data_IF_031106748682
#
_entry.id   IF_031106748682
#
_cell.length_a   1.000
_cell.length_b   1.000
_cell.length_c   1.000
_cell.angle_alpha   90.00
_cell.angle_beta   90.00
_cell.angle_gamma   90.00
#
_symmetry.space_group_name_H-M   'P 1'
#
loop_
_entity.id
_entity.type
_entity.pdbx_description
1 polymer ?
2 non-polymer ?
3 non-polymer ?
4 water ?
#
# COMPACT_ATOMS: atom_id res chain seq x y z
N UNK A 4 -4.92 -25.58 -10.79
CA UNK A 4 -5.12 -26.51 -9.63
C UNK A 4 -5.45 -25.74 -8.36
N UNK A 5 -6.15 -24.62 -8.53
CA UNK A 5 -6.60 -23.77 -7.43
C UNK A 5 -7.94 -24.34 -7.01
N UNK A 6 -7.95 -25.08 -5.90
CA UNK A 6 -9.16 -25.72 -5.40
C UNK A 6 -10.07 -24.86 -4.53
N UNK A 7 -11.20 -25.43 -4.17
CA UNK A 7 -12.17 -24.76 -3.31
C UNK A 7 -11.85 -25.24 -1.90
N UNK A 8 -12.32 -24.51 -0.90
CA UNK A 8 -12.07 -24.89 0.48
C UNK A 8 -13.38 -24.85 1.26
N UNK A 9 -13.61 -25.88 2.05
CA UNK A 9 -14.83 -25.93 2.85
C UNK A 9 -14.46 -25.84 4.32
N UNK A 10 -15.10 -24.92 5.03
CA UNK A 10 -14.84 -24.73 6.45
C UNK A 10 -16.17 -24.92 7.18
N UNK A 11 -16.24 -25.94 8.03
CA UNK A 11 -17.46 -26.22 8.78
C UNK A 11 -18.68 -26.20 7.88
N UNK A 12 -18.61 -26.93 6.76
CA UNK A 12 -19.71 -27.01 5.82
C UNK A 12 -19.97 -25.72 5.05
N UNK A 13 -19.17 -24.69 5.30
CA UNK A 13 -19.30 -23.43 4.57
C UNK A 13 -18.28 -23.50 3.45
N UNK A 14 -18.75 -23.58 2.21
CA UNK A 14 -17.83 -23.71 1.10
C UNK A 14 -17.37 -22.38 0.51
N UNK A 15 -16.09 -22.35 0.12
CA UNK A 15 -15.49 -21.19 -0.51
C UNK A 15 -15.02 -21.61 -1.90
N UNK A 16 -15.79 -21.21 -2.93
CA UNK A 16 -15.46 -21.53 -4.32
C UNK A 16 -14.03 -21.12 -4.65
N UNK A 17 -13.39 -21.86 -5.55
CA UNK A 17 -12.02 -21.57 -5.94
C UNK A 17 -11.92 -20.19 -6.61
N UNK A 18 -13.00 -19.76 -7.23
CA UNK A 18 -13.04 -18.48 -7.91
C UNK A 18 -14.39 -17.81 -7.72
N UNK A 19 -14.41 -16.48 -7.79
CA UNK A 19 -15.65 -15.72 -7.65
C UNK A 19 -15.51 -14.42 -8.42
N UNK A 20 -16.64 -13.86 -8.83
CA UNK A 20 -16.66 -12.60 -9.56
C UNK A 20 -17.49 -11.58 -8.78
N UNK A 21 -16.97 -10.37 -8.63
CA UNK A 21 -17.68 -9.33 -7.90
C UNK A 21 -18.78 -8.67 -8.70
N UNK A 22 -20.01 -8.66 -8.15
CA UNK A 22 -21.14 -8.05 -8.86
C UNK A 22 -20.99 -6.52 -8.75
N UNK A 23 -20.06 -6.10 -7.91
CA UNK A 23 -19.80 -4.68 -7.67
C UNK A 23 -18.75 -4.09 -8.62
N UNK A 24 -17.67 -4.82 -8.85
CA UNK A 24 -16.60 -4.33 -9.70
C UNK A 24 -16.39 -5.13 -10.98
N UNK A 25 -16.99 -6.31 -11.04
CA UNK A 25 -16.83 -7.14 -12.23
C UNK A 25 -15.50 -7.87 -12.25
N UNK A 26 -14.64 -7.56 -11.29
CA UNK A 26 -13.34 -8.20 -11.20
C UNK A 26 -13.49 -9.65 -10.73
N UNK A 27 -12.56 -10.50 -11.14
CA UNK A 27 -12.61 -11.90 -10.73
C UNK A 27 -11.48 -12.19 -9.76
N UNK A 28 -11.73 -13.06 -8.79
CA UNK A 28 -10.71 -13.39 -7.79
C UNK A 28 -10.55 -14.90 -7.63
N UNK A 29 -9.42 -15.30 -7.05
CA UNK A 29 -9.17 -16.70 -6.81
C UNK A 29 -9.01 -16.86 -5.30
N UNK A 30 -9.44 -18.00 -4.77
CA UNK A 30 -9.35 -18.24 -3.34
C UNK A 30 -7.89 -18.35 -2.89
N UNK A 31 -7.47 -17.39 -2.05
CA UNK A 31 -6.10 -17.41 -1.56
C UNK A 31 -5.99 -18.33 -0.35
N UNK A 32 -7.08 -18.43 0.39
CA UNK A 32 -7.12 -19.27 1.58
C UNK A 32 -8.39 -19.07 2.37
N UNK A 33 -8.71 -20.05 3.22
CA UNK A 33 -9.89 -20.01 4.05
C UNK A 33 -9.58 -20.66 5.38
N UNK A 34 -10.19 -20.16 6.44
CA UNK A 34 -9.97 -20.70 7.77
C UNK A 34 -11.14 -20.37 8.68
N UNK A 35 -10.85 -20.29 9.97
CA UNK A 35 -11.89 -19.98 10.94
C UNK A 35 -11.42 -19.04 12.01
N UNK A 36 -12.37 -18.31 12.57
CA UNK A 36 -12.08 -17.36 13.64
C UNK A 36 -13.14 -17.57 14.69
N UNK A 37 -12.79 -17.26 15.92
CA UNK A 37 -13.73 -17.42 17.01
C UNK A 37 -13.10 -16.89 18.27
N UNK A 38 -13.45 -17.49 19.40
CA UNK A 38 -12.91 -17.05 20.67
C UNK A 38 -12.34 -18.22 21.44
N UNK A 39 -11.30 -17.96 22.22
CA UNK A 39 -10.72 -19.00 23.05
C UNK A 39 -11.33 -18.74 24.43
N UNK A 40 -12.22 -19.64 24.82
CA UNK A 40 -12.91 -19.51 26.10
C UNK A 40 -12.48 -20.66 27.01
N UNK A 41 -11.84 -20.33 28.12
CA UNK A 41 -11.37 -21.33 29.06
C UNK A 41 -10.48 -22.33 28.36
N UNK A 42 -9.53 -21.81 27.57
CA UNK A 42 -8.62 -22.69 26.85
C UNK A 42 -9.23 -23.50 25.73
N UNK A 43 -10.51 -23.23 25.42
CA UNK A 43 -11.21 -23.95 24.35
C UNK A 43 -11.49 -23.02 23.18
N UNK A 44 -11.17 -23.47 21.97
CA UNK A 44 -11.43 -22.64 20.80
C UNK A 44 -12.89 -22.78 20.41
N UNK A 45 -13.62 -21.68 20.51
CA UNK A 45 -15.03 -21.67 20.14
C UNK A 45 -15.12 -20.97 18.80
N UNK A 46 -15.45 -21.74 17.77
CA UNK A 46 -15.57 -21.21 16.42
C UNK A 46 -16.83 -20.38 16.26
N UNK A 47 -16.69 -19.22 15.63
CA UNK A 47 -17.83 -18.33 15.39
C UNK A 47 -18.04 -18.04 13.92
N UNK A 48 -16.97 -18.11 13.13
CA UNK A 48 -17.11 -17.83 11.72
C UNK A 48 -16.00 -18.44 10.88
N UNK A 49 -16.33 -18.58 9.62
CA UNK A 49 -15.41 -19.03 8.61
C UNK A 49 -14.93 -17.78 7.90
N UNK A 50 -13.74 -17.82 7.38
CA UNK A 50 -13.20 -16.67 6.67
C UNK A 50 -12.45 -17.14 5.45
N UNK A 51 -12.66 -16.43 4.35
CA UNK A 51 -11.98 -16.76 3.12
C UNK A 51 -11.43 -15.48 2.52
N UNK A 52 -10.21 -15.54 2.01
CA UNK A 52 -9.59 -14.38 1.40
C UNK A 52 -9.40 -14.61 -0.09
N UNK A 53 -10.02 -13.76 -0.89
CA UNK A 53 -9.89 -13.87 -2.34
C UNK A 53 -8.97 -12.76 -2.84
N UNK A 54 -8.15 -13.09 -3.83
CA UNK A 54 -7.23 -12.12 -4.39
C UNK A 54 -7.61 -11.93 -5.86
N UNK A 55 -7.60 -10.69 -6.34
CA UNK A 55 -7.94 -10.42 -7.72
C UNK A 55 -7.00 -11.25 -8.60
N UNK A 56 -7.52 -11.76 -9.72
CA UNK A 56 -6.70 -12.57 -10.60
C UNK A 56 -5.35 -11.94 -10.94
N UNK A 57 -5.31 -10.63 -11.10
CA UNK A 57 -4.06 -9.96 -11.44
C UNK A 57 -3.01 -10.01 -10.32
N UNK A 58 -3.40 -10.46 -9.14
CA UNK A 58 -2.46 -10.54 -8.02
C UNK A 58 -1.26 -11.42 -8.37
N UNK A 59 -1.52 -12.45 -9.19
CA UNK A 59 -0.48 -13.39 -9.59
C UNK A 59 0.69 -12.70 -10.28
N UNK A 60 0.39 -11.92 -11.32
CA UNK A 60 1.41 -11.19 -12.05
C UNK A 60 2.14 -10.20 -11.14
N UNK A 61 1.40 -9.57 -10.24
CA UNK A 61 1.98 -8.60 -9.32
C UNK A 61 2.94 -9.23 -8.33
N UNK A 62 2.58 -10.40 -7.81
CA UNK A 62 3.40 -11.09 -6.83
C UNK A 62 4.53 -11.94 -7.44
N UNK A 63 4.35 -12.32 -8.70
CA UNK A 63 5.32 -13.15 -9.41
C UNK A 63 6.78 -12.72 -9.29
N UNK A 64 7.07 -11.47 -9.64
CA UNK A 64 8.43 -10.96 -9.61
C UNK A 64 9.20 -11.31 -8.33
N UNK A 65 8.67 -10.87 -7.20
CA UNK A 65 9.32 -11.12 -5.93
C UNK A 65 9.11 -12.50 -5.30
N UNK A 66 8.05 -13.22 -5.63
CA UNK A 66 7.79 -14.47 -4.89
C UNK A 66 7.65 -15.74 -5.76
N UNK A 67 7.91 -15.67 -7.06
CA UNK A 67 7.94 -16.91 -7.89
C UNK A 67 9.19 -17.71 -7.48
N UNK A 68 9.11 -19.03 -7.59
CA UNK A 68 10.27 -19.83 -7.23
C UNK A 68 10.46 -20.05 -5.74
N UNK A 69 9.77 -19.29 -4.91
CA UNK A 69 9.90 -19.45 -3.45
C UNK A 69 9.06 -20.63 -2.99
N UNK A 70 9.55 -21.39 -2.01
CA UNK A 70 8.80 -22.54 -1.52
C UNK A 70 7.74 -22.07 -0.53
N UNK A 71 6.69 -22.87 -0.35
CA UNK A 71 5.62 -22.53 0.59
C UNK A 71 6.23 -22.26 1.96
N UNK A 72 7.16 -23.10 2.36
CA UNK A 72 7.81 -22.97 3.66
C UNK A 72 8.51 -21.63 3.76
N UNK A 73 9.10 -21.19 2.65
CA UNK A 73 9.81 -19.91 2.62
C UNK A 73 8.84 -18.73 2.65
N UNK A 74 7.78 -18.81 1.86
CA UNK A 74 6.80 -17.74 1.83
C UNK A 74 6.21 -17.57 3.22
N UNK A 75 5.79 -18.68 3.82
CA UNK A 75 5.17 -18.65 5.14
C UNK A 75 5.98 -17.90 6.20
N UNK A 76 7.30 -18.02 6.15
CA UNK A 76 8.14 -17.36 7.15
C UNK A 76 8.56 -15.95 6.74
N UNK A 77 8.08 -15.48 5.59
CA UNK A 77 8.47 -14.15 5.10
C UNK A 77 7.37 -13.09 5.24
N UNK A 78 7.52 -12.21 6.22
CA UNK A 78 6.54 -11.15 6.45
C UNK A 78 6.31 -10.28 5.22
N UNK A 79 7.38 -10.02 4.48
CA UNK A 79 7.30 -9.19 3.29
C UNK A 79 6.27 -9.75 2.32
N UNK A 80 6.23 -11.08 2.22
CA UNK A 80 5.29 -11.76 1.33
C UNK A 80 3.86 -11.34 1.67
N UNK A 81 3.51 -11.46 2.94
CA UNK A 81 2.18 -11.11 3.38
C UNK A 81 1.91 -9.61 3.25
N UNK A 82 2.97 -8.80 3.33
CA UNK A 82 2.77 -7.37 3.18
C UNK A 82 2.39 -7.07 1.73
N UNK A 83 2.98 -7.78 0.79
CA UNK A 83 2.66 -7.57 -0.62
C UNK A 83 1.23 -8.01 -0.87
N UNK A 84 0.79 -9.07 -0.21
CA UNK A 84 -0.57 -9.54 -0.38
C UNK A 84 -1.55 -8.53 0.21
N UNK A 85 -1.25 -8.03 1.41
CA UNK A 85 -2.12 -7.09 2.09
C UNK A 85 -2.24 -5.75 1.38
N UNK A 86 -1.10 -5.21 0.97
CA UNK A 86 -1.08 -3.91 0.32
C UNK A 86 -0.76 -3.95 -1.17
N UNK A 87 -0.90 -5.12 -1.78
CA UNK A 87 -0.62 -5.26 -3.20
C UNK A 87 -1.58 -4.47 -4.06
N UNK A 88 -1.15 -4.08 -5.26
CA UNK A 88 -1.95 -3.31 -6.22
C UNK A 88 -3.01 -4.16 -6.91
N UNK A 89 -3.91 -4.71 -6.11
CA UNK A 89 -4.99 -5.54 -6.61
C UNK A 89 -6.05 -5.65 -5.54
N UNK A 90 -7.28 -5.88 -5.96
CA UNK A 90 -8.37 -5.96 -5.01
C UNK A 90 -8.37 -7.27 -4.24
N UNK A 91 -8.76 -7.21 -2.98
CA UNK A 91 -8.85 -8.41 -2.18
C UNK A 91 -10.31 -8.49 -1.74
N UNK A 92 -10.88 -9.68 -1.74
CA UNK A 92 -12.26 -9.84 -1.32
C UNK A 92 -12.26 -10.82 -0.15
N UNK A 93 -12.75 -10.38 1.00
CA UNK A 93 -12.79 -11.24 2.17
C UNK A 93 -14.23 -11.59 2.53
N UNK A 94 -14.52 -12.88 2.60
CA UNK A 94 -15.87 -13.29 2.94
C UNK A 94 -15.89 -14.03 4.26
N UNK A 95 -16.62 -13.46 5.21
CA UNK A 95 -16.78 -14.09 6.51
C UNK A 95 -18.18 -14.65 6.54
N UNK A 96 -18.30 -15.95 6.82
CA UNK A 96 -19.61 -16.59 6.90
C UNK A 96 -19.72 -17.18 8.29
N UNK A 97 -20.78 -16.78 9.01
CA UNK A 97 -20.96 -17.23 10.37
C UNK A 97 -21.25 -18.71 10.54
N UNK A 98 -20.67 -19.20 11.63
CA UNK A 98 -20.85 -20.58 12.10
C UNK A 98 -21.85 -20.53 13.26
N UNK A 99 -21.66 -19.50 14.06
CA UNK A 99 -22.53 -19.20 15.19
C UNK A 99 -23.14 -17.81 14.95
N UNK A 100 -24.39 -17.63 15.35
CA UNK A 100 -25.08 -16.36 15.14
C UNK A 100 -24.51 -15.18 15.92
N UNK A 101 -24.20 -14.12 15.17
CA UNK A 101 -23.66 -12.90 15.76
C UNK A 101 -24.39 -11.69 15.18
N UNK A 102 -24.69 -10.71 16.02
CA UNK A 102 -25.36 -9.51 15.53
C UNK A 102 -24.25 -8.67 14.90
N UNK A 103 -24.63 -7.66 14.12
CA UNK A 103 -23.65 -6.80 13.50
C UNK A 103 -22.77 -6.15 14.55
N UNK A 104 -23.36 -5.59 15.61
CA UNK A 104 -22.58 -4.94 16.67
C UNK A 104 -21.63 -5.93 17.36
N UNK A 105 -22.12 -7.14 17.62
CA UNK A 105 -21.30 -8.16 18.28
C UNK A 105 -20.09 -8.54 17.44
N UNK A 106 -20.34 -8.85 16.18
CA UNK A 106 -19.28 -9.22 15.26
C UNK A 106 -18.29 -8.08 15.04
N UNK A 107 -18.81 -6.91 14.69
CA UNK A 107 -17.97 -5.76 14.39
C UNK A 107 -17.14 -5.30 15.58
N UNK A 108 -17.62 -5.52 16.79
CA UNK A 108 -16.89 -5.09 17.97
C UNK A 108 -15.47 -5.63 17.97
N UNK A 109 -15.31 -6.95 17.82
CA UNK A 109 -13.99 -7.56 17.83
C UNK A 109 -13.17 -7.13 16.62
N UNK A 110 -13.77 -7.11 15.44
CA UNK A 110 -13.04 -6.70 14.24
C UNK A 110 -12.51 -5.28 14.40
N UNK A 111 -13.38 -4.37 14.82
CA UNK A 111 -12.97 -2.99 15.02
C UNK A 111 -11.87 -2.87 16.07
N UNK A 112 -11.97 -3.65 17.14
CA UNK A 112 -10.96 -3.62 18.21
C UNK A 112 -9.59 -3.88 17.61
N UNK A 113 -9.49 -4.99 16.88
CA UNK A 113 -8.24 -5.37 16.25
C UNK A 113 -7.77 -4.37 15.21
N UNK A 114 -8.70 -3.79 14.47
CA UNK A 114 -8.34 -2.79 13.48
C UNK A 114 -7.77 -1.58 14.16
N UNK A 115 -8.42 -1.13 15.23
CA UNK A 115 -7.96 0.04 15.95
C UNK A 115 -6.58 -0.19 16.56
N UNK A 116 -6.37 -1.37 17.14
CA UNK A 116 -5.08 -1.70 17.76
C UNK A 116 -4.00 -1.63 16.68
N UNK A 117 -4.28 -2.25 15.54
CA UNK A 117 -3.31 -2.21 14.45
C UNK A 117 -3.00 -0.78 14.08
N UNK A 118 -4.03 -0.01 13.75
CA UNK A 118 -3.86 1.38 13.34
C UNK A 118 -3.05 2.21 14.31
N UNK A 119 -3.36 2.12 15.60
CA UNK A 119 -2.62 2.87 16.61
C UNK A 119 -1.19 2.31 16.65
N UNK A 120 -1.09 0.99 16.52
CA UNK A 120 0.21 0.32 16.53
C UNK A 120 1.18 0.91 15.50
N UNK A 121 0.69 1.10 14.28
CA UNK A 121 1.53 1.62 13.21
C UNK A 121 1.46 3.14 13.06
N UNK A 122 0.91 3.82 14.07
CA UNK A 122 0.82 5.26 14.04
C UNK A 122 -0.07 5.94 13.02
N UNK A 123 -1.12 5.25 12.57
CA UNK A 123 -2.04 5.85 11.61
C UNK A 123 -3.48 5.75 12.11
N UNK A 124 -3.75 6.38 13.24
CA UNK A 124 -5.09 6.37 13.77
C UNK A 124 -5.45 7.78 14.19
N UNK A 125 -5.79 8.61 13.22
CA UNK A 125 -6.16 9.99 13.49
C UNK A 125 -7.66 10.14 13.46
N UNK A 126 -8.13 11.38 13.43
CA UNK A 126 -9.57 11.63 13.42
C UNK A 126 -10.21 10.96 12.22
N UNK A 127 -9.58 11.07 11.06
CA UNK A 127 -10.11 10.47 9.85
C UNK A 127 -10.32 8.97 10.04
N UNK A 128 -9.33 8.29 10.60
CA UNK A 128 -9.46 6.85 10.80
C UNK A 128 -10.54 6.52 11.85
N UNK A 129 -10.65 7.35 12.87
CA UNK A 129 -11.65 7.15 13.92
C UNK A 129 -13.03 7.30 13.30
N UNK A 130 -13.21 8.34 12.49
CA UNK A 130 -14.48 8.56 11.85
C UNK A 130 -14.79 7.40 10.90
N UNK A 131 -13.77 6.89 10.22
CA UNK A 131 -13.97 5.77 9.31
C UNK A 131 -14.41 4.54 10.10
N UNK A 132 -13.81 4.33 11.27
CA UNK A 132 -14.18 3.19 12.09
C UNK A 132 -15.60 3.33 12.63
N UNK A 133 -16.04 4.56 12.87
CA UNK A 133 -17.40 4.80 13.36
C UNK A 133 -18.36 4.50 12.22
N UNK A 134 -17.98 4.89 11.01
CA UNK A 134 -18.82 4.62 9.85
C UNK A 134 -18.86 3.11 9.68
N UNK A 135 -17.73 2.46 9.96
CA UNK A 135 -17.64 1.01 9.86
C UNK A 135 -18.70 0.44 10.81
N UNK A 136 -18.63 0.87 12.07
CA UNK A 136 -19.57 0.41 13.10
C UNK A 136 -21.01 0.63 12.70
N UNK A 137 -21.30 1.82 12.19
CA UNK A 137 -22.65 2.17 11.78
C UNK A 137 -23.21 1.21 10.74
N UNK A 138 -22.37 0.81 9.80
CA UNK A 138 -22.81 -0.09 8.74
C UNK A 138 -23.25 -1.46 9.26
N UNK A 139 -22.68 -1.87 10.40
CA UNK A 139 -23.03 -3.18 10.97
C UNK A 139 -24.20 -3.18 11.92
N UNK A 140 -24.54 -2.04 12.50
CA UNK A 140 -25.65 -1.97 13.46
C UNK A 140 -27.00 -2.55 13.04
N UNK A 141 -27.44 -2.31 11.79
CA UNK A 141 -28.73 -2.85 11.37
C UNK A 141 -28.67 -4.28 10.87
N UNK A 142 -27.52 -4.93 11.02
CA UNK A 142 -27.35 -6.27 10.51
C UNK A 142 -27.23 -7.36 11.57
N UNK A 143 -27.70 -8.54 11.21
CA UNK A 143 -27.59 -9.70 12.07
C UNK A 143 -27.04 -10.81 11.21
N UNK A 144 -26.18 -11.63 11.79
CA UNK A 144 -25.58 -12.72 11.04
C UNK A 144 -25.94 -14.11 11.56
N UNK A 145 -27.08 -14.65 11.13
CA UNK A 145 -27.40 -15.99 11.61
C UNK A 145 -26.42 -16.94 10.91
N UNK A 146 -26.34 -18.21 11.35
CA UNK A 146 -25.42 -19.14 10.71
C UNK A 146 -25.54 -19.09 9.18
N UNK A 147 -24.41 -19.07 8.50
CA UNK A 147 -24.44 -19.02 7.04
C UNK A 147 -24.48 -17.61 6.48
N UNK A 148 -24.94 -16.65 7.28
CA UNK A 148 -25.00 -15.25 6.86
C UNK A 148 -23.57 -14.78 6.66
N UNK A 149 -23.37 -13.82 5.76
CA UNK A 149 -22.02 -13.38 5.47
C UNK A 149 -21.81 -11.88 5.38
N UNK A 150 -20.55 -11.55 5.57
CA UNK A 150 -20.04 -10.20 5.44
C UNK A 150 -18.94 -10.25 4.39
N UNK A 151 -19.00 -9.30 3.49
CA UNK A 151 -18.01 -9.24 2.41
C UNK A 151 -17.22 -7.95 2.52
N UNK A 152 -15.90 -8.08 2.62
CA UNK A 152 -15.03 -6.93 2.68
C UNK A 152 -14.35 -6.83 1.33
N UNK A 153 -14.62 -5.76 0.59
CA UNK A 153 -13.96 -5.60 -0.69
C UNK A 153 -12.87 -4.58 -0.44
N UNK A 154 -11.63 -5.03 -0.44
CA UNK A 154 -10.52 -4.11 -0.21
C UNK A 154 -9.97 -3.63 -1.55
N UNK A 155 -10.33 -2.41 -1.91
CA UNK A 155 -9.88 -1.80 -3.15
C UNK A 155 -8.49 -1.22 -2.94
N UNK A 156 -7.59 -1.41 -3.91
CA UNK A 156 -6.24 -0.87 -3.75
C UNK A 156 -6.24 0.66 -3.79
N UNK A 157 -7.38 1.23 -4.16
CA UNK A 157 -7.51 2.68 -4.23
C UNK A 157 -7.86 3.32 -2.88
N UNK A 158 -7.69 2.55 -1.81
CA UNK A 158 -7.94 3.07 -0.48
C UNK A 158 -9.38 3.14 -0.03
N UNK A 159 -10.18 2.18 -0.48
CA UNK A 159 -11.59 2.13 -0.11
C UNK A 159 -11.92 0.72 0.34
N UNK A 160 -12.76 0.63 1.36
CA UNK A 160 -13.17 -0.68 1.86
C UNK A 160 -14.67 -0.77 1.65
N UNK A 161 -15.10 -1.66 0.77
CA UNK A 161 -16.52 -1.81 0.54
C UNK A 161 -17.10 -2.87 1.46
N UNK A 162 -18.22 -2.54 2.10
CA UNK A 162 -18.88 -3.47 3.01
C UNK A 162 -20.22 -3.98 2.46
N UNK A 163 -20.35 -5.30 2.38
CA UNK A 163 -21.56 -5.95 1.90
C UNK A 163 -22.01 -7.00 2.91
N UNK A 164 -23.32 -7.15 3.06
CA UNK A 164 -23.90 -8.11 3.99
C UNK A 164 -24.89 -8.99 3.25
N UNK A 165 -24.82 -10.29 3.49
CA UNK A 165 -25.71 -11.25 2.85
C UNK A 165 -26.40 -12.13 3.89
N UNK A 166 -27.65 -12.58 3.59
CA UNK A 166 -28.41 -13.44 4.50
C UNK A 166 -27.78 -14.82 4.49
N UNK A 167 -27.06 -15.11 3.42
CA UNK A 167 -26.38 -16.38 3.27
C UNK A 167 -24.97 -16.16 2.74
N UNK A 168 -24.44 -17.11 1.98
CA UNK A 168 -23.08 -17.01 1.47
C UNK A 168 -22.96 -16.37 0.08
N UNK A 169 -24.08 -16.02 -0.53
CA UNK A 169 -24.03 -15.42 -1.86
C UNK A 169 -23.62 -13.94 -1.76
N UNK A 170 -22.83 -13.47 -2.72
CA UNK A 170 -22.37 -12.08 -2.74
C UNK A 170 -23.48 -11.13 -3.08
N UNK A 171 -23.70 -10.13 -2.23
CA UNK A 171 -24.80 -9.24 -2.59
C UNK A 171 -24.46 -8.41 -3.82
N UNK A 172 -25.49 -8.03 -4.57
CA UNK A 172 -25.31 -7.23 -5.79
C UNK A 172 -24.79 -5.83 -5.48
N UNK A 173 -25.26 -5.26 -4.38
CA UNK A 173 -24.82 -3.92 -3.99
C UNK A 173 -24.13 -3.89 -2.63
N UNK A 174 -23.28 -2.89 -2.41
CA UNK A 174 -22.59 -2.78 -1.13
C UNK A 174 -23.38 -1.89 -0.20
N UNK A 175 -23.33 -2.20 1.10
CA UNK A 175 -24.06 -1.44 2.10
C UNK A 175 -23.34 -0.13 2.46
N UNK A 176 -22.02 -0.11 2.32
CA UNK A 176 -21.27 1.10 2.65
C UNK A 176 -19.88 1.09 2.04
N UNK A 177 -19.28 2.27 1.98
CA UNK A 177 -17.93 2.44 1.44
C UNK A 177 -17.12 3.22 2.46
N UNK A 178 -16.09 2.60 3.00
CA UNK A 178 -15.25 3.28 3.97
C UNK A 178 -14.07 3.80 3.18
N UNK A 179 -14.06 5.10 2.94
CA UNK A 179 -13.00 5.71 2.16
C UNK A 179 -11.89 6.25 3.05
N UNK A 180 -10.93 5.38 3.33
CA UNK A 180 -9.79 5.71 4.17
C UNK A 180 -8.72 4.66 3.87
N UNK A 181 -7.54 5.11 3.45
CA UNK A 181 -6.45 4.19 3.09
C UNK A 181 -6.02 3.25 4.21
N UNK A 182 -5.66 3.82 5.36
CA UNK A 182 -5.19 3.02 6.49
C UNK A 182 -6.23 1.98 6.88
N UNK A 183 -7.47 2.42 7.08
CA UNK A 183 -8.53 1.52 7.47
C UNK A 183 -8.83 0.49 6.39
N UNK A 184 -8.72 0.88 5.13
CA UNK A 184 -9.04 -0.05 4.04
C UNK A 184 -8.28 -1.37 4.13
N UNK A 185 -7.03 -1.34 4.56
CA UNK A 185 -6.26 -2.57 4.67
C UNK A 185 -6.20 -3.15 6.08
N UNK A 186 -6.72 -2.41 7.06
CA UNK A 186 -6.70 -2.86 8.45
C UNK A 186 -7.36 -4.21 8.67
N UNK A 187 -8.51 -4.43 8.06
CA UNK A 187 -9.22 -5.68 8.24
C UNK A 187 -8.36 -6.86 7.81
N UNK A 188 -7.85 -6.84 6.59
CA UNK A 188 -7.03 -7.94 6.10
C UNK A 188 -5.75 -8.06 6.93
N UNK A 189 -5.21 -6.93 7.38
CA UNK A 189 -4.01 -6.92 8.21
C UNK A 189 -4.22 -7.77 9.46
N UNK A 190 -5.39 -7.67 10.08
CA UNK A 190 -5.68 -8.41 11.29
C UNK A 190 -5.93 -9.88 10.99
N UNK A 191 -5.96 -10.24 9.72
CA UNK A 191 -6.21 -11.63 9.35
C UNK A 191 -4.92 -12.36 8.95
N UNK A 192 -4.05 -11.67 8.22
CA UNK A 192 -2.80 -12.28 7.76
C UNK A 192 -1.56 -11.43 7.98
N UNK A 193 -1.72 -10.33 8.69
CA UNK A 193 -0.60 -9.44 8.97
C UNK A 193 0.34 -10.08 9.98
N UNK A 194 1.43 -9.37 10.28
CA UNK A 194 2.44 -9.87 11.22
C UNK A 194 1.86 -10.18 12.60
N UNK A 195 1.01 -9.29 13.09
CA UNK A 195 0.42 -9.47 14.41
C UNK A 195 -0.88 -10.24 14.45
N UNK A 196 -1.11 -11.02 13.39
CA UNK A 196 -2.29 -11.87 13.35
C UNK A 196 -1.76 -13.23 13.85
N UNK A 197 -2.20 -13.63 15.04
CA UNK A 197 -1.76 -14.90 15.60
C UNK A 197 -2.19 -16.12 14.79
N UNK A 198 -3.49 -16.23 14.49
CA UNK A 198 -4.00 -17.36 13.72
C UNK A 198 -3.20 -17.51 12.43
N UNK A 199 -2.65 -18.70 12.19
CA UNK A 199 -1.87 -18.90 10.97
C UNK A 199 -2.59 -19.62 9.84
N UNK A 200 -3.81 -20.08 10.06
CA UNK A 200 -4.52 -20.83 9.02
C UNK A 200 -4.57 -20.14 7.65
N UNK A 201 -4.92 -18.86 7.62
CA UNK A 201 -4.99 -18.14 6.36
C UNK A 201 -3.58 -17.97 5.78
N UNK A 202 -2.62 -17.65 6.63
CA UNK A 202 -1.26 -17.48 6.17
C UNK A 202 -0.75 -18.77 5.56
N UNK A 203 -1.04 -19.89 6.20
CA UNK A 203 -0.59 -21.19 5.71
C UNK A 203 -1.21 -21.52 4.36
N UNK A 204 -2.50 -21.23 4.20
CA UNK A 204 -3.16 -21.51 2.92
C UNK A 204 -2.47 -20.74 1.81
N UNK A 205 -2.25 -19.44 2.04
CA UNK A 205 -1.61 -18.56 1.07
C UNK A 205 -0.23 -19.05 0.67
N UNK A 206 0.56 -19.46 1.66
CA UNK A 206 1.90 -19.95 1.39
C UNK A 206 1.84 -21.27 0.61
N UNK A 207 0.85 -22.09 0.91
CA UNK A 207 0.71 -23.37 0.24
C UNK A 207 0.12 -23.26 -1.16
N UNK A 208 -0.83 -22.35 -1.33
CA UNK A 208 -1.50 -22.18 -2.62
C UNK A 208 -0.83 -21.32 -3.67
N UNK A 209 -0.21 -20.22 -3.26
CA UNK A 209 0.41 -19.30 -4.21
C UNK A 209 1.54 -19.79 -5.10
N UNK A 210 2.49 -20.56 -4.56
CA UNK A 210 3.62 -21.07 -5.36
C UNK A 210 3.25 -21.64 -6.72
N UNK A 211 2.23 -22.49 -6.76
CA UNK A 211 1.80 -23.10 -8.02
C UNK A 211 1.40 -22.04 -9.03
N UNK A 212 0.60 -21.07 -8.59
CA UNK A 212 0.14 -19.99 -9.46
C UNK A 212 1.28 -19.09 -9.90
N UNK A 213 2.15 -18.74 -8.96
CA UNK A 213 3.29 -17.88 -9.26
C UNK A 213 4.26 -18.52 -10.24
N UNK A 214 4.29 -19.85 -10.27
CA UNK A 214 5.20 -20.55 -11.18
C UNK A 214 4.73 -20.58 -12.63
N UNK A 215 3.44 -20.44 -12.85
CA UNK A 215 2.90 -20.44 -14.21
C UNK A 215 2.19 -19.13 -14.52
N UNK B 4 -2.93 22.37 -16.99
CA UNK B 4 -2.97 20.88 -17.03
C UNK B 4 -1.57 20.32 -16.82
N UNK B 5 -1.12 20.34 -15.57
CA UNK B 5 0.20 19.84 -15.19
C UNK B 5 1.32 20.37 -16.10
N UNK B 6 2.12 21.26 -15.54
CA UNK B 6 3.22 21.90 -16.24
C UNK B 6 4.58 21.41 -15.75
N UNK B 7 5.63 21.77 -16.48
CA UNK B 7 6.97 21.39 -16.10
C UNK B 7 7.35 22.31 -14.95
N UNK B 8 8.31 21.89 -14.14
CA UNK B 8 8.76 22.71 -13.03
C UNK B 8 10.27 22.72 -13.02
N UNK B 9 10.84 23.90 -12.82
CA UNK B 9 12.29 24.04 -12.79
C UNK B 9 12.71 24.46 -11.39
N UNK B 10 13.68 23.75 -10.85
CA UNK B 10 14.20 24.05 -9.52
C UNK B 10 15.68 24.34 -9.68
N UNK B 11 16.06 25.59 -9.46
CA UNK B 11 17.48 25.98 -9.59
C UNK B 11 18.08 25.51 -10.90
N UNK B 12 17.42 25.89 -12.00
CA UNK B 12 17.90 25.53 -13.34
C UNK B 12 17.87 24.03 -13.63
N UNK B 13 17.25 23.26 -12.74
CA UNK B 13 17.12 21.82 -12.95
C UNK B 13 15.66 21.60 -13.36
N UNK B 14 15.48 21.33 -14.65
CA UNK B 14 14.14 21.15 -15.19
C UNK B 14 13.53 19.78 -14.96
N UNK B 15 12.24 19.77 -14.65
CA UNK B 15 11.46 18.56 -14.45
C UNK B 15 10.32 18.59 -15.45
N UNK B 16 10.47 17.87 -16.58
CA UNK B 16 9.40 17.88 -17.57
C UNK B 16 8.06 17.46 -16.98
N UNK B 17 6.98 17.93 -17.60
CA UNK B 17 5.63 17.65 -17.14
C UNK B 17 5.32 16.16 -17.20
N UNK B 18 5.90 15.49 -18.19
CA UNK B 18 5.65 14.07 -18.35
C UNK B 18 6.93 13.32 -18.67
N UNK B 19 7.01 12.06 -18.25
CA UNK B 19 8.18 11.25 -18.56
C UNK B 19 7.75 9.83 -18.78
N UNK B 20 8.50 9.15 -19.63
CA UNK B 20 8.27 7.75 -19.91
C UNK B 20 9.51 7.01 -19.49
N UNK B 21 9.32 5.96 -18.71
CA UNK B 21 10.45 5.18 -18.21
C UNK B 21 11.09 4.22 -19.19
N UNK B 22 12.39 4.37 -19.42
CA UNK B 22 13.03 3.42 -20.34
C UNK B 22 13.12 2.08 -19.63
N UNK B 23 12.84 2.06 -18.33
CA UNK B 23 12.89 0.83 -17.55
C UNK B 23 11.59 0.04 -17.62
N UNK B 24 10.48 0.71 -17.31
CA UNK B 24 9.20 0.02 -17.29
C UNK B 24 8.28 0.33 -18.48
N UNK B 25 8.64 1.36 -19.24
CA UNK B 25 7.80 1.73 -20.37
C UNK B 25 6.58 2.48 -19.90
N UNK B 26 6.42 2.64 -18.60
CA UNK B 26 5.27 3.36 -18.05
C UNK B 26 5.47 4.85 -18.19
N UNK B 27 4.36 5.59 -18.22
CA UNK B 27 4.41 7.03 -18.34
C UNK B 27 3.91 7.68 -17.06
N UNK B 28 4.52 8.79 -16.68
CA UNK B 28 4.14 9.49 -15.47
C UNK B 28 3.96 10.96 -15.74
N UNK B 29 3.28 11.63 -14.83
CA UNK B 29 3.10 13.06 -14.93
C UNK B 29 3.71 13.65 -13.67
N UNK B 30 4.25 14.86 -13.78
CA UNK B 30 4.88 15.52 -12.65
C UNK B 30 3.87 15.93 -11.59
N UNK B 31 3.95 15.28 -10.43
CA UNK B 31 3.04 15.60 -9.34
C UNK B 31 3.51 16.83 -8.60
N UNK B 32 4.82 17.04 -8.59
CA UNK B 32 5.38 18.19 -7.92
C UNK B 32 6.89 18.14 -7.87
N UNK B 33 7.52 19.29 -7.61
CA UNK B 33 8.97 19.35 -7.53
C UNK B 33 9.34 20.41 -6.51
N UNK B 34 10.45 20.20 -5.82
CA UNK B 34 10.88 21.17 -4.82
C UNK B 34 12.36 21.07 -4.58
N UNK B 35 12.81 21.67 -3.49
CA UNK B 35 14.22 21.64 -3.13
C UNK B 35 14.41 21.13 -1.71
N UNK B 36 15.58 20.61 -1.44
CA UNK B 36 15.94 20.09 -0.12
C UNK B 36 17.39 20.48 0.11
N UNK B 37 17.76 20.68 1.37
CA UNK B 37 19.13 21.05 1.67
C UNK B 37 19.39 21.14 3.15
N UNK B 38 20.11 22.17 3.56
CA UNK B 38 20.43 22.38 4.97
C UNK B 38 20.05 23.80 5.39
N UNK B 39 20.96 24.37 6.13
CA UNK B 39 20.89 25.73 6.68
C UNK B 39 22.20 25.97 7.41
N UNK B 40 22.95 26.91 6.93
CA UNK B 40 24.24 27.19 7.55
C UNK B 40 24.42 28.68 7.81
N UNK B 41 24.60 29.03 9.07
CA UNK B 41 24.78 30.42 9.47
C UNK B 41 23.48 31.17 9.26
N UNK B 42 22.36 30.46 9.32
CA UNK B 42 21.06 31.09 9.15
C UNK B 42 20.56 31.18 7.72
N UNK B 43 21.35 30.68 6.77
CA UNK B 43 20.97 30.72 5.35
C UNK B 43 20.69 29.32 4.82
N UNK B 44 19.44 29.05 4.44
CA UNK B 44 19.06 27.75 3.90
C UNK B 44 19.89 27.46 2.66
N UNK B 45 20.75 26.44 2.72
CA UNK B 45 21.58 26.11 1.57
C UNK B 45 20.97 24.98 0.76
N UNK B 46 20.70 25.24 -0.51
CA UNK B 46 20.11 24.25 -1.40
C UNK B 46 21.14 23.24 -1.88
N UNK B 47 20.85 21.97 -1.69
CA UNK B 47 21.76 20.91 -2.12
C UNK B 47 21.22 20.10 -3.28
N UNK B 48 19.91 19.87 -3.28
CA UNK B 48 19.29 19.07 -4.33
C UNK B 48 17.86 19.50 -4.61
N UNK B 49 17.43 19.09 -5.78
CA UNK B 49 16.06 19.29 -6.24
C UNK B 49 15.41 17.92 -6.21
N UNK B 50 14.16 17.88 -5.87
CA UNK B 50 13.43 16.61 -5.82
C UNK B 50 12.13 16.74 -6.59
N UNK B 51 11.84 15.76 -7.44
CA UNK B 51 10.62 15.79 -8.20
C UNK B 51 9.91 14.46 -8.04
N UNK B 52 8.59 14.49 -7.94
CA UNK B 52 7.83 13.27 -7.78
C UNK B 52 6.90 13.07 -8.96
N UNK B 53 7.07 11.95 -9.64
CA UNK B 53 6.23 11.61 -10.78
C UNK B 53 5.29 10.49 -10.40
N UNK B 54 4.04 10.57 -10.86
CA UNK B 54 3.03 9.56 -10.60
C UNK B 54 2.63 8.95 -11.93
N UNK B 55 2.53 7.63 -12.00
CA UNK B 55 2.14 6.96 -13.23
C UNK B 55 0.81 7.56 -13.67
N UNK B 56 0.60 7.64 -14.98
CA UNK B 56 -0.64 8.23 -15.49
C UNK B 56 -1.91 7.59 -14.90
N UNK B 57 -1.91 6.27 -14.72
CA UNK B 57 -3.08 5.61 -14.16
C UNK B 57 -3.43 6.04 -12.74
N UNK B 58 -2.58 6.84 -12.12
CA UNK B 58 -2.85 7.30 -10.76
C UNK B 58 -4.09 8.19 -10.73
N UNK B 59 -4.32 8.92 -11.82
CA UNK B 59 -5.49 9.81 -11.87
C UNK B 59 -6.77 9.03 -11.64
N UNK B 60 -6.95 7.93 -12.37
CA UNK B 60 -8.16 7.12 -12.23
C UNK B 60 -8.23 6.51 -10.82
N UNK B 61 -7.08 6.15 -10.27
CA UNK B 61 -7.04 5.56 -8.94
C UNK B 61 -7.46 6.56 -7.87
N UNK B 62 -6.93 7.78 -7.94
CA UNK B 62 -7.24 8.80 -6.96
C UNK B 62 -8.59 9.49 -7.16
N UNK B 63 -9.13 9.41 -8.37
CA UNK B 63 -10.41 10.06 -8.69
C UNK B 63 -11.56 9.60 -7.81
N UNK B 64 -11.65 8.29 -7.60
CA UNK B 64 -12.72 7.72 -6.77
C UNK B 64 -12.96 8.48 -5.47
N UNK B 65 -11.89 8.73 -4.73
CA UNK B 65 -11.99 9.41 -3.45
C UNK B 65 -11.71 10.92 -3.45
N UNK B 66 -10.94 11.42 -4.39
CA UNK B 66 -10.53 12.84 -4.28
C UNK B 66 -10.98 13.76 -5.43
N UNK B 67 -11.80 13.28 -6.35
CA UNK B 67 -12.36 14.17 -7.40
C UNK B 67 -13.28 15.19 -6.74
N UNK B 68 -13.24 16.44 -7.20
CA UNK B 68 -14.11 17.46 -6.63
C UNK B 68 -13.60 18.19 -5.40
N UNK B 69 -12.54 17.66 -4.77
CA UNK B 69 -11.97 18.28 -3.58
C UNK B 69 -11.04 19.42 -4.00
N UNK B 70 -11.07 20.52 -3.25
CA UNK B 70 -10.22 21.66 -3.56
C UNK B 70 -8.78 21.35 -3.17
N UNK B 71 -7.85 22.13 -3.69
CA UNK B 71 -6.44 21.94 -3.37
C UNK B 71 -6.23 22.20 -1.89
N UNK B 72 -6.95 23.18 -1.36
CA UNK B 72 -6.84 23.54 0.05
C UNK B 72 -7.28 22.36 0.93
N UNK B 73 -8.33 21.67 0.51
CA UNK B 73 -8.82 20.54 1.28
C UNK B 73 -7.84 19.38 1.21
N UNK B 74 -7.40 19.07 0.00
CA UNK B 74 -6.45 17.98 -0.20
C UNK B 74 -5.19 18.17 0.64
N UNK B 75 -4.63 19.37 0.61
CA UNK B 75 -3.42 19.64 1.37
C UNK B 75 -3.51 19.27 2.85
N UNK B 76 -4.69 19.49 3.45
CA UNK B 76 -4.87 19.18 4.86
C UNK B 76 -5.41 17.77 5.13
N UNK B 77 -5.47 16.93 4.10
CA UNK B 77 -5.97 15.57 4.26
C UNK B 77 -4.87 14.52 4.16
N UNK B 78 -4.43 14.02 5.30
CA UNK B 78 -3.37 13.03 5.32
C UNK B 78 -3.73 11.80 4.49
N UNK B 79 -5.02 11.47 4.49
CA UNK B 79 -5.48 10.31 3.75
C UNK B 79 -5.19 10.44 2.26
N UNK B 80 -5.26 11.68 1.76
CA UNK B 80 -4.98 11.94 0.35
C UNK B 80 -3.54 11.55 0.03
N UNK B 81 -2.61 11.98 0.86
CA UNK B 81 -1.20 11.65 0.62
C UNK B 81 -0.90 10.18 0.84
N UNK B 82 -1.66 9.52 1.71
CA UNK B 82 -1.43 8.10 1.94
C UNK B 82 -1.78 7.37 0.65
N UNK B 83 -2.85 7.81 -0.03
CA UNK B 83 -3.26 7.19 -1.28
C UNK B 83 -2.16 7.40 -2.33
N UNK B 84 -1.55 8.58 -2.35
CA UNK B 84 -0.51 8.83 -3.31
C UNK B 84 0.71 7.97 -3.00
N UNK B 85 1.09 7.89 -1.73
CA UNK B 85 2.25 7.09 -1.33
C UNK B 85 2.08 5.59 -1.58
N UNK B 86 0.94 5.04 -1.18
CA UNK B 86 0.72 3.60 -1.35
C UNK B 86 -0.31 3.24 -2.41
N UNK B 87 -0.59 4.18 -3.31
CA UNK B 87 -1.55 3.95 -4.37
C UNK B 87 -1.09 2.85 -5.32
N UNK B 88 -2.02 2.16 -5.97
CA UNK B 88 -1.76 1.06 -6.91
C UNK B 88 -1.18 1.51 -8.25
N UNK B 89 -0.06 2.21 -8.18
CA UNK B 89 0.60 2.71 -9.39
C UNK B 89 2.03 3.06 -9.06
N UNK B 90 2.86 3.10 -10.08
CA UNK B 90 4.27 3.40 -9.91
C UNK B 90 4.52 4.86 -9.65
N UNK B 91 5.49 5.15 -8.80
CA UNK B 91 5.88 6.52 -8.53
C UNK B 91 7.36 6.57 -8.91
N UNK B 92 7.77 7.69 -9.46
CA UNK B 92 9.15 7.85 -9.87
C UNK B 92 9.65 9.14 -9.26
N UNK B 93 10.61 9.02 -8.37
CA UNK B 93 11.17 10.18 -7.70
C UNK B 93 12.55 10.50 -8.26
N UNK B 94 12.74 11.72 -8.71
CA UNK B 94 14.04 12.10 -9.23
C UNK B 94 14.68 13.18 -8.39
N UNK B 95 15.84 12.87 -7.84
CA UNK B 95 16.57 13.85 -7.06
C UNK B 95 17.73 14.25 -7.94
N UNK B 96 17.92 15.56 -8.11
CA UNK B 96 19.03 16.07 -8.92
C UNK B 96 19.84 17.00 -8.03
N UNK B 97 21.16 16.86 -8.09
CA UNK B 97 22.04 17.66 -7.26
C UNK B 97 22.26 19.10 -7.70
N UNK B 98 22.22 20.01 -6.73
CA UNK B 98 22.47 21.41 -6.98
C UNK B 98 23.94 21.59 -6.60
N UNK B 99 24.33 20.95 -5.51
CA UNK B 99 25.71 20.97 -5.04
C UNK B 99 26.20 19.52 -5.11
N UNK B 100 27.49 19.33 -5.34
CA UNK B 100 28.05 18.00 -5.43
C UNK B 100 27.95 17.24 -4.12
N UNK B 101 27.58 15.98 -4.20
CA UNK B 101 27.44 15.13 -3.04
C UNK B 101 27.81 13.72 -3.43
N UNK B 102 28.62 13.06 -2.60
CA UNK B 102 28.98 11.69 -2.88
C UNK B 102 27.75 10.87 -2.56
N UNK B 103 27.74 9.62 -3.00
CA UNK B 103 26.60 8.77 -2.73
C UNK B 103 26.35 8.63 -1.24
N UNK B 104 27.38 8.23 -0.47
CA UNK B 104 27.20 8.06 0.98
C UNK B 104 26.74 9.37 1.66
N UNK B 105 27.30 10.49 1.22
CA UNK B 105 26.95 11.79 1.79
C UNK B 105 25.46 12.09 1.60
N UNK B 106 24.98 11.91 0.37
CA UNK B 106 23.58 12.16 0.06
C UNK B 106 22.64 11.17 0.72
N UNK B 107 22.99 9.89 0.63
CA UNK B 107 22.15 8.82 1.18
C UNK B 107 22.01 8.77 2.69
N UNK B 108 23.01 9.29 3.41
CA UNK B 108 22.97 9.25 4.88
C UNK B 108 21.64 9.75 5.45
N UNK B 109 21.28 10.99 5.16
CA UNK B 109 20.04 11.56 5.67
C UNK B 109 18.81 10.82 5.16
N UNK B 110 18.78 10.52 3.87
CA UNK B 110 17.66 9.80 3.29
C UNK B 110 17.41 8.48 4.02
N UNK B 111 18.48 7.71 4.22
CA UNK B 111 18.36 6.44 4.90
C UNK B 111 17.91 6.62 6.35
N UNK B 112 18.39 7.67 6.99
CA UNK B 112 18.03 7.98 8.36
C UNK B 112 16.51 8.12 8.47
N UNK B 113 15.96 8.95 7.59
CA UNK B 113 14.54 9.23 7.55
C UNK B 113 13.74 8.00 7.21
N UNK B 114 14.27 7.16 6.34
CA UNK B 114 13.55 5.94 5.99
C UNK B 114 13.50 5.01 7.18
N UNK B 115 14.64 4.81 7.84
CA UNK B 115 14.70 3.91 8.99
C UNK B 115 13.81 4.43 10.12
N UNK B 116 13.78 5.75 10.31
CA UNK B 116 12.95 6.33 11.36
C UNK B 116 11.49 6.06 11.05
N UNK B 117 11.10 6.24 9.78
CA UNK B 117 9.72 5.97 9.39
C UNK B 117 9.35 4.51 9.62
N UNK B 118 10.22 3.62 9.14
CA UNK B 118 10.00 2.19 9.26
C UNK B 118 9.82 1.74 10.70
N UNK B 119 10.62 2.29 11.60
CA UNK B 119 10.49 1.93 13.01
C UNK B 119 9.17 2.52 13.51
N UNK B 120 8.91 3.76 13.13
CA UNK B 120 7.67 4.44 13.52
C UNK B 120 6.42 3.62 13.24
N UNK B 121 6.32 3.08 12.03
CA UNK B 121 5.15 2.31 11.65
C UNK B 121 5.31 0.83 12.00
N UNK B 122 6.29 0.53 12.85
CA UNK B 122 6.52 -0.84 13.27
C UNK B 122 6.86 -1.85 12.20
N UNK B 123 7.56 -1.41 11.15
CA UNK B 123 7.95 -2.32 10.08
C UNK B 123 9.44 -2.22 9.80
N UNK B 124 10.24 -2.53 10.82
CA UNK B 124 11.68 -2.49 10.63
C UNK B 124 12.34 -3.72 11.22
N UNK B 125 12.14 -4.84 10.55
CA UNK B 125 12.73 -6.09 10.99
C UNK B 125 14.04 -6.31 10.26
N UNK B 126 14.57 -7.54 10.32
CA UNK B 126 15.84 -7.82 9.66
C UNK B 126 15.73 -7.62 8.15
N UNK B 127 14.61 -8.04 7.57
CA UNK B 127 14.40 -7.90 6.14
C UNK B 127 14.55 -6.45 5.70
N UNK B 128 13.94 -5.54 6.46
CA UNK B 128 14.01 -4.11 6.14
C UNK B 128 15.41 -3.56 6.40
N UNK B 129 16.05 -4.01 7.47
CA UNK B 129 17.39 -3.55 7.79
C UNK B 129 18.33 -3.97 6.65
N UNK B 130 18.17 -5.21 6.19
CA UNK B 130 18.99 -5.71 5.09
C UNK B 130 18.70 -4.95 3.80
N UNK B 131 17.43 -4.62 3.58
CA UNK B 131 17.04 -3.87 2.39
C UNK B 131 17.73 -2.50 2.45
N UNK B 132 17.74 -1.88 3.63
CA UNK B 132 18.36 -0.57 3.78
C UNK B 132 19.88 -0.64 3.59
N UNK B 133 20.47 -1.79 3.87
CA UNK B 133 21.91 -1.97 3.70
C UNK B 133 22.18 -2.13 2.20
N UNK B 134 21.26 -2.79 1.51
CA UNK B 134 21.39 -2.97 0.07
C UNK B 134 21.27 -1.57 -0.51
N UNK B 135 20.33 -0.80 0.03
CA UNK B 135 20.09 0.59 -0.38
C UNK B 135 21.40 1.38 -0.25
N UNK B 136 21.98 1.35 0.96
CA UNK B 136 23.24 2.05 1.22
C UNK B 136 24.36 1.62 0.30
N UNK B 137 24.52 0.31 0.10
CA UNK B 137 25.57 -0.21 -0.77
C UNK B 137 25.48 0.32 -2.21
N UNK B 138 24.26 0.55 -2.68
CA UNK B 138 24.06 1.04 -4.05
C UNK B 138 24.57 2.44 -4.24
N UNK B 139 24.54 3.26 -3.20
CA UNK B 139 25.02 4.64 -3.31
C UNK B 139 26.52 4.79 -3.05
N UNK B 140 27.13 3.80 -2.41
CA UNK B 140 28.55 3.90 -2.08
C UNK B 140 29.52 4.17 -3.23
N UNK B 141 29.40 3.47 -4.36
CA UNK B 141 30.34 3.73 -5.46
C UNK B 141 29.93 4.86 -6.37
N UNK B 142 28.92 5.61 -5.95
CA UNK B 142 28.40 6.71 -6.77
C UNK B 142 28.75 8.08 -6.20
N UNK B 143 28.95 9.03 -7.11
CA UNK B 143 29.22 10.40 -6.71
C UNK B 143 28.24 11.24 -7.52
N UNK B 144 27.73 12.32 -6.94
CA UNK B 144 26.77 13.16 -7.64
C UNK B 144 27.23 14.59 -7.88
N UNK B 145 27.83 14.86 -9.05
CA UNK B 145 28.27 16.23 -9.30
C UNK B 145 26.97 17.01 -9.52
N UNK B 146 27.03 18.34 -9.51
CA UNK B 146 25.76 19.05 -9.72
C UNK B 146 25.13 18.60 -11.04
N UNK B 147 23.82 18.41 -11.04
CA UNK B 147 23.14 17.98 -12.25
C UNK B 147 22.95 16.48 -12.28
N UNK B 148 23.82 15.76 -11.60
CA UNK B 148 23.71 14.30 -11.54
C UNK B 148 22.40 13.98 -10.81
N UNK B 149 21.85 12.80 -11.07
CA UNK B 149 20.57 12.46 -10.47
C UNK B 149 20.46 11.05 -9.93
N UNK B 150 19.48 10.87 -9.06
CA UNK B 150 19.16 9.58 -8.51
C UNK B 150 17.69 9.42 -8.82
N UNK B 151 17.32 8.22 -9.25
CA UNK B 151 15.95 7.95 -9.58
C UNK B 151 15.44 6.82 -8.70
N UNK B 152 14.39 7.11 -7.94
CA UNK B 152 13.78 6.10 -7.09
C UNK B 152 12.51 5.68 -7.82
N UNK B 153 12.48 4.43 -8.24
CA UNK B 153 11.32 3.89 -8.92
C UNK B 153 10.58 3.04 -7.90
N UNK B 154 9.47 3.57 -7.39
CA UNK B 154 8.68 2.85 -6.41
C UNK B 154 7.59 2.06 -7.13
N UNK B 155 7.81 0.77 -7.25
CA UNK B 155 6.86 -0.12 -7.91
C UNK B 155 5.77 -0.49 -6.93
N UNK B 156 4.51 -0.55 -7.42
CA UNK B 156 3.42 -0.91 -6.51
C UNK B 156 3.48 -2.37 -6.08
N UNK B 157 4.37 -3.12 -6.72
CA UNK B 157 4.57 -4.53 -6.44
C UNK B 157 5.59 -4.77 -5.28
N UNK B 158 5.86 -3.73 -4.50
CA UNK B 158 6.77 -3.88 -3.39
C UNK B 158 8.24 -3.90 -3.71
N UNK B 159 8.63 -3.18 -4.76
CA UNK B 159 10.03 -3.12 -5.16
C UNK B 159 10.45 -1.68 -5.30
N UNK B 160 11.70 -1.39 -4.94
CA UNK B 160 12.23 -0.05 -5.08
C UNK B 160 13.42 -0.17 -6.02
N UNK B 161 13.31 0.42 -7.20
CA UNK B 161 14.40 0.38 -8.15
C UNK B 161 15.23 1.63 -7.98
N UNK B 162 16.55 1.48 -7.97
CA UNK B 162 17.45 2.60 -7.80
C UNK B 162 18.30 2.81 -9.05
N UNK B 163 18.31 4.03 -9.56
CA UNK B 163 19.10 4.37 -10.73
C UNK B 163 19.86 5.65 -10.48
N UNK B 164 21.03 5.74 -11.10
CA UNK B 164 21.89 6.90 -10.96
C UNK B 164 22.29 7.39 -12.34
N UNK B 165 22.11 8.69 -12.57
CA UNK B 165 22.44 9.29 -13.85
C UNK B 165 23.41 10.44 -13.68
N UNK B 166 24.23 10.70 -14.72
CA UNK B 166 25.21 11.78 -14.69
C UNK B 166 24.48 13.10 -14.95
N UNK B 167 23.33 12.98 -15.61
CA UNK B 167 22.47 14.12 -15.90
C UNK B 167 21.07 13.90 -15.33
N UNK B 168 20.07 14.54 -15.93
CA UNK B 168 18.70 14.43 -15.46
C UNK B 168 17.91 13.40 -16.26
N UNK B 169 18.58 12.70 -17.15
CA UNK B 169 17.90 11.70 -17.97
C UNK B 169 17.84 10.40 -17.18
N UNK B 170 16.74 9.68 -17.35
CA UNK B 170 16.50 8.40 -16.68
C UNK B 170 17.39 7.29 -17.26
N UNK B 171 18.25 6.67 -16.44
CA UNK B 171 19.10 5.59 -16.95
C UNK B 171 18.24 4.50 -17.55
N UNK B 172 18.73 3.85 -18.61
CA UNK B 172 17.98 2.78 -19.24
C UNK B 172 17.97 1.54 -18.36
N UNK B 173 18.97 1.44 -17.49
CA UNK B 173 19.07 0.31 -16.57
C UNK B 173 19.19 0.79 -15.13
N UNK B 174 18.67 0.00 -14.21
CA UNK B 174 18.73 0.37 -12.80
C UNK B 174 19.95 -0.25 -12.18
N UNK B 175 20.47 0.40 -11.14
CA UNK B 175 21.66 -0.08 -10.45
C UNK B 175 21.35 -1.14 -9.42
N UNK B 176 20.16 -1.04 -8.82
CA UNK B 176 19.76 -2.01 -7.81
C UNK B 176 18.25 -2.11 -7.66
N UNK B 177 17.79 -3.26 -7.21
CA UNK B 177 16.37 -3.50 -7.00
C UNK B 177 16.14 -3.98 -5.58
N UNK B 178 15.57 -3.12 -4.76
CA UNK B 178 15.32 -3.49 -3.37
C UNK B 178 13.93 -4.11 -3.28
N UNK B 179 13.88 -5.41 -3.05
CA UNK B 179 12.61 -6.11 -2.97
C UNK B 179 12.14 -6.19 -1.53
N UNK B 180 11.41 -5.16 -1.13
CA UNK B 180 10.86 -5.07 0.22
C UNK B 180 9.74 -4.05 0.20
N UNK B 181 8.53 -4.54 0.44
CA UNK B 181 7.33 -3.70 0.42
C UNK B 181 7.44 -2.46 1.30
N UNK B 182 7.77 -2.66 2.57
CA UNK B 182 7.87 -1.56 3.52
C UNK B 182 8.87 -0.52 3.08
N UNK B 183 10.05 -0.95 2.65
CA UNK B 183 11.08 -0.03 2.21
C UNK B 183 10.73 0.63 0.89
N UNK B 184 10.03 -0.10 0.02
CA UNK B 184 9.65 0.44 -1.28
C UNK B 184 8.95 1.80 -1.21
N UNK B 185 8.17 2.04 -0.15
CA UNK B 185 7.46 3.31 -0.03
C UNK B 185 8.08 4.28 0.96
N UNK B 186 9.09 3.84 1.69
CA UNK B 186 9.73 4.69 2.70
C UNK B 186 10.23 6.00 2.14
N UNK B 187 10.98 5.95 1.05
CA UNK B 187 11.52 7.17 0.45
C UNK B 187 10.44 8.21 0.17
N UNK B 188 9.39 7.82 -0.55
CA UNK B 188 8.33 8.78 -0.86
C UNK B 188 7.63 9.24 0.42
N UNK B 189 7.53 8.34 1.38
CA UNK B 189 6.91 8.65 2.66
C UNK B 189 7.66 9.80 3.34
N UNK B 190 8.99 9.74 3.32
CA UNK B 190 9.80 10.79 3.94
C UNK B 190 9.69 12.10 3.18
N UNK B 191 9.08 12.08 1.99
CA UNK B 191 9.01 13.29 1.20
C UNK B 191 7.63 13.92 1.25
N UNK B 192 6.56 13.15 1.27
CA UNK B 192 5.21 13.71 1.29
C UNK B 192 4.32 13.09 2.36
N UNK B 193 4.92 12.24 3.19
CA UNK B 193 4.16 11.61 4.26
C UNK B 193 3.86 12.57 5.40
N UNK B 194 3.07 12.10 6.35
CA UNK B 194 2.68 12.92 7.49
C UNK B 194 3.87 13.59 8.19
N UNK B 195 4.93 12.81 8.42
CA UNK B 195 6.09 13.33 9.14
C UNK B 195 7.10 14.10 8.33
N UNK B 196 6.87 14.29 7.04
CA UNK B 196 7.79 15.08 6.24
C UNK B 196 7.49 16.52 6.64
N UNK B 197 8.51 17.30 7.00
CA UNK B 197 8.25 18.68 7.40
C UNK B 197 8.18 19.60 6.20
N UNK B 198 9.08 19.43 5.25
CA UNK B 198 9.04 20.28 4.06
C UNK B 198 7.72 20.04 3.36
N UNK B 199 6.84 21.06 3.33
CA UNK B 199 5.55 20.87 2.67
C UNK B 199 5.51 21.21 1.20
N UNK B 200 6.65 21.60 0.62
CA UNK B 200 6.66 22.01 -0.79
C UNK B 200 6.09 20.97 -1.75
N UNK B 201 6.48 19.71 -1.61
CA UNK B 201 5.98 18.68 -2.51
C UNK B 201 4.49 18.45 -2.28
N UNK B 202 4.08 18.41 -1.02
CA UNK B 202 2.68 18.19 -0.69
C UNK B 202 1.81 19.28 -1.30
N UNK B 203 2.30 20.52 -1.25
CA UNK B 203 1.55 21.65 -1.81
C UNK B 203 1.40 21.52 -3.32
N UNK B 204 2.47 21.14 -4.00
CA UNK B 204 2.40 20.97 -5.45
C UNK B 204 1.34 19.93 -5.77
N UNK B 205 1.39 18.81 -5.07
CA UNK B 205 0.43 17.73 -5.29
C UNK B 205 -1.01 18.20 -5.12
N UNK B 206 -1.26 18.97 -4.06
CA UNK B 206 -2.60 19.49 -3.79
C UNK B 206 -3.01 20.48 -4.86
N UNK B 207 -2.05 21.27 -5.33
CA UNK B 207 -2.33 22.28 -6.35
C UNK B 207 -2.63 21.72 -7.75
N UNK B 208 -1.90 20.71 -8.18
CA UNK B 208 -2.05 20.23 -9.56
C UNK B 208 -2.93 18.98 -9.74
N UNK B 209 -3.23 18.22 -8.68
CA UNK B 209 -4.08 17.04 -8.82
C UNK B 209 -5.52 17.39 -9.20
N UNK B 210 -6.17 18.34 -8.46
CA UNK B 210 -7.59 18.61 -8.71
C UNK B 210 -7.96 18.71 -10.19
N UNK B 211 -7.21 19.51 -10.93
CA UNK B 211 -7.48 19.68 -12.35
C UNK B 211 -7.43 18.36 -13.09
N UNK B 212 -6.49 17.49 -12.72
CA UNK B 212 -6.39 16.18 -13.37
C UNK B 212 -7.53 15.25 -12.95
N UNK B 213 -7.89 15.29 -11.67
CA UNK B 213 -8.95 14.43 -11.16
C UNK B 213 -10.32 14.81 -11.69
N UNK B 214 -10.59 16.11 -11.81
CA UNK B 214 -11.89 16.56 -12.29
C UNK B 214 -12.06 16.42 -13.80
N UNK B 215 -11.13 15.73 -14.44
CA UNK B 215 -11.20 15.51 -15.89
C UNK B 215 -12.15 14.36 -16.18
X LIG C 1 -6.07 13.12 11.07
X LIG C 1 -5.15 11.98 10.79
X LIG C 1 -5.54 14.38 10.47
X LIG C 1 -6.19 13.33 12.57
X LIG C 1 -7.42 12.77 10.52
X LIG D 1 -17.37 -26.21 18.65
X LIG D 1 -16.54 -26.31 19.89
X LIG D 1 -16.85 -25.10 17.81
X LIG D 1 -18.80 -25.89 18.98
X LIG D 1 -17.33 -27.52 17.94
X LIG E 1 -5.72 -13.65 15.99
X LIG E 1 -7.03 -12.91 16.04
X LIG E 1 -5.53 -14.29 14.66
X LIG E 1 -5.71 -14.74 17.04
X LIG E 1 -4.62 -12.68 16.30
X LIG F 1 -11.56 -9.93 14.24
X LIG F 1 -10.60 -9.51 13.13
X LIG F 1 -10.66 -10.14 11.92
X LIG F 1 -11.66 -11.26 11.65
X LIG F 1 -12.51 -11.60 12.66
X LIG F 1 -12.47 -10.91 14.05
X LIG F 1 -13.57 -12.73 12.46
X LIG F 1 -14.30 -13.10 13.75
X LIG F 1 -14.52 -11.90 14.65
X LIG F 1 -13.32 -11.28 15.04
X LIG F 1 -13.80 -13.26 11.41
X LIG F 1 -15.32 -12.31 15.85
X LIG F 1 -15.05 -13.48 16.51
X LIG F 1 -15.87 -13.87 17.73
X LIG F 1 -16.88 -13.07 18.18
X LIG F 1 -17.18 -11.78 17.45
X LIG F 1 -16.45 -11.41 16.36
X LIG F 1 -17.60 -13.44 19.26
X LIG F 1 -9.71 -8.53 13.34
X LIG F 1 -11.71 -11.87 10.43
X LIG G 1 11.66 -9.76 9.78
X LIG G 1 10.78 -10.99 9.83
X LIG G 1 12.54 -9.82 8.58
X LIG G 1 12.53 -9.70 11.01
X LIG G 1 10.79 -8.56 9.76
X LIG H 1 11.95 17.22 5.93
X LIG H 1 13.33 17.82 6.04
X LIG H 1 11.27 17.74 4.71
X LIG H 1 11.13 17.60 7.13
X LIG H 1 12.09 15.73 5.89
X LIG I 1 16.14 13.98 3.27
X LIG I 1 14.88 13.20 2.86
X LIG I 1 14.54 13.13 1.54
X LIG I 1 15.38 13.82 0.46
X LIG I 1 16.49 14.50 0.87
X LIG I 1 16.91 14.61 2.34
X LIG I 1 17.42 15.23 -0.11
X LIG I 1 18.91 15.13 0.30
X LIG I 1 19.16 14.99 1.81
X LIG I 1 18.05 15.31 2.64
X LIG I 1 17.05 15.82 -1.10
X LIG I 1 20.40 15.80 2.14
X LIG I 1 20.36 17.17 2.17
X LIG I 1 21.63 17.97 2.50
X LIG I 1 22.81 17.33 2.76
X LIG I 1 22.84 15.81 2.72
X LIG I 1 21.72 15.09 2.43
X LIG I 1 23.93 18.04 3.05
X LIG I 1 14.10 12.58 3.77
X LIG I 1 15.02 13.72 -0.85
#
# INVERSE_FOLDING_TARGET
MAASITAITVENLEYPAVVTSPVTGKSYFLGGAGERGLTIEGNFIKFTAIGVYLEDIAVASLAAKWKGKSSEELLETLDFYRDIISGPFEKLIRGSKIRELSGPEYSRKVMENCVAHLKSVGTYGDAEAEAMQKFAEAFKPVNFPPGASVFYRQSPDGILGLSFSPDTSIPEKEAALIENKAVSSAVLETMIGEHAVSPDLKRCLAARLPALLNEGAFKIGN
MAASITAITVENLEYPAVVTSPVTGKSYFLGGAGERGLTIEGNFIKFTAIGVYLEDIAVASLAAKWKGKSSEELLETLDFYRDIISGPFEKLIRGSKIRELSGPEYSRKVMENCVAHLKSVGTYGDAEAEAMQKFAEAFKPVNFPPGASVFYRQSPDGILGLSFSPDTSIPEKEAALIENKAVSSAVLETMIGEHAVSPDLKRCLAARLPALLNEGAFKIGN
SO4 S O1 O2 O3 O4
SO4 S O1 O2 O3 O4
SO4 S O1 O2 O3 O4
NAR C1 C2 C3 C4 C5 C6 C7 C8 C9 O1 O2 C10 C11 C12 C13 C14 C15 O3 O4 O5
SO4 S O1 O2 O3 O4
SO4 S O1 O2 O3 O4
NAR C1 C2 C3 C4 C5 C6 C7 C8 C9 O1 O2 C10 C11 C12 C13 C14 C15 O3 O4 O5
#
